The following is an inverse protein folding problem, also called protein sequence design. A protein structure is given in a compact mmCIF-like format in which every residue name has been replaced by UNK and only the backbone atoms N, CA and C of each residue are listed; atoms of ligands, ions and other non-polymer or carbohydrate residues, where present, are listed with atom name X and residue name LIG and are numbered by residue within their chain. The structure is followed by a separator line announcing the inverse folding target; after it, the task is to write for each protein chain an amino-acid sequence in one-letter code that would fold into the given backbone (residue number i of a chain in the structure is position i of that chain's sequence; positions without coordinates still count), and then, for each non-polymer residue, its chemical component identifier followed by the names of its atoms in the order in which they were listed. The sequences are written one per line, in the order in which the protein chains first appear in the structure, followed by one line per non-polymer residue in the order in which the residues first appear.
data_IF_099912427606
#
_entry.id   IF_099912427606
#
_cell.length_a   1.000
_cell.length_b   1.000
_cell.length_c   1.000
_cell.angle_alpha   90.00
_cell.angle_beta   90.00
_cell.angle_gamma   90.00
#
_symmetry.space_group_name_H-M   'P 1'
#
loop_
_entity.id
_entity.type
_entity.pdbx_description
1 polymer ?
#
# COMPACT_ATOMS: atom_id res chain seq x y z
N UNK A 1 -1.67 8.99 0.48
CA UNK A 1 -1.76 7.70 0.18
C UNK A 1 -0.95 7.25 1.58
N UNK A 2 -1.91 7.53 2.50
CA UNK A 2 -1.95 7.29 3.98
C UNK A 2 -2.84 6.68 5.02
N UNK A 3 -2.87 5.61 5.74
CA UNK A 3 -3.93 5.28 6.77
C UNK A 3 -3.48 6.09 8.23
N UNK A 4 -4.89 7.09 8.47
CA UNK A 4 -4.33 7.32 10.19
C UNK A 4 -4.75 6.68 10.86
N UNK A 5 -4.21 5.81 12.44
CA UNK A 5 -5.42 5.50 13.08
C UNK A 5 -5.18 5.88 14.31
N UNK A 6 -6.21 6.14 15.13
CA UNK A 6 -5.65 6.92 16.49
C UNK A 6 -5.08 5.81 17.60
N UNK A 7 -3.98 6.26 18.36
CA UNK A 7 -3.64 5.38 19.06
C UNK A 7 -4.18 4.49 20.26
N UNK A 8 -5.37 4.81 20.45
CA UNK A 8 -6.46 4.40 21.31
C UNK A 8 -6.51 2.48 21.04
N UNK A 9 -6.26 2.43 19.81
CA UNK A 9 -6.65 1.30 19.19
C UNK A 9 -5.31 0.14 19.68
N UNK A 10 -4.61 0.63 19.97
CA UNK A 10 -3.12 -0.08 20.25
C UNK A 10 -2.27 -0.51 19.35
N UNK A 11 -1.09 -0.88 19.26
CA UNK A 11 -0.21 -1.63 18.34
C UNK A 11 -0.33 -2.71 17.61
N UNK A 12 -1.02 -3.81 18.46
CA UNK A 12 -1.11 -5.26 17.83
C UNK A 12 -2.42 -4.62 16.81
N UNK A 13 -3.32 -3.81 17.57
CA UNK A 13 -4.40 -3.49 15.78
C UNK A 13 -3.60 -2.78 14.96
N UNK A 14 -2.87 -1.91 14.93
CA UNK A 14 -2.39 -1.57 13.98
C UNK A 14 -1.22 -2.61 12.88
N UNK A 15 -0.49 -3.41 13.60
CA UNK A 15 0.21 -4.43 12.79
C UNK A 15 -1.06 -5.54 12.26
N UNK A 16 -1.95 -5.70 12.68
CA UNK A 16 -2.88 -6.61 11.90
C UNK A 16 -3.57 -5.68 10.77
N UNK A 17 -4.20 -4.70 10.70
CA UNK A 17 -4.38 -3.90 9.73
C UNK A 17 -3.50 -3.75 8.96
N UNK A 18 -2.53 -3.77 9.25
CA UNK A 18 -1.21 -3.71 7.72
C UNK A 18 -0.98 -5.15 7.36
N UNK A 19 -1.34 -5.90 7.54
CA UNK A 19 -1.25 -7.08 7.28
C UNK A 19 -2.55 -7.26 6.54
N UNK A 20 -3.76 -6.95 6.99
CA UNK A 20 -5.22 -6.90 6.18
C UNK A 20 -5.04 -6.09 4.53
N UNK A 21 -4.24 -4.90 5.00
CA UNK A 21 -4.32 -4.38 4.03
C UNK A 21 -3.37 -4.30 2.43
N UNK A 22 -2.38 -5.40 3.26
CA UNK A 22 -1.49 -6.17 1.81
C UNK A 22 -1.93 -6.98 1.37
N UNK A 23 -2.89 -8.00 2.24
CA UNK A 23 -3.66 -9.17 1.53
C UNK A 23 -4.79 -8.27 0.95
N UNK A 24 -5.23 -6.90 1.02
CA UNK A 24 -6.57 -6.73 0.30
C UNK A 24 -5.49 -5.58 -0.70
N UNK A 25 -5.01 -5.14 -0.65
CA UNK A 25 -4.37 -4.67 -1.99
C UNK A 25 -4.15 -5.40 -2.73
N UNK A 26 -2.99 -6.50 -2.55
CA UNK A 26 -2.62 -7.61 -3.64
C UNK A 26 -3.95 -8.17 -4.25
N UNK A 27 -4.96 -9.06 -3.48
CA UNK A 27 -5.96 -9.44 -3.74
C UNK A 27 -6.98 -8.26 -4.88
N UNK A 28 -6.73 -6.93 -4.79
CA UNK A 28 -7.43 -6.41 -6.07
C UNK A 28 -6.67 -5.53 -6.73
N UNK A 29 -5.23 -6.34 -7.41
CA UNK A 29 -4.24 -5.24 -7.88
C UNK A 29 -5.46 -6.43 -9.54
N UNK A 30 -5.52 -5.40 -10.56
CA UNK A 30 -6.27 -6.14 -11.90
C UNK A 30 -5.03 -5.56 -13.11
N UNK A 31 -4.21 -6.14 -13.43
CA UNK A 31 -3.27 -6.48 -14.53
C UNK A 31 -3.99 -5.69 -15.97
N UNK A 32 -5.14 -5.90 -16.12
CA UNK A 32 -5.22 -4.99 -17.64
C UNK A 32 -5.32 -4.19 -17.62
N UNK A 33 -5.78 -2.95 -16.00
CA UNK A 33 -5.88 -1.29 -15.80
C UNK A 33 -4.18 -0.98 -15.84
N UNK A 34 -3.45 -2.12 -15.75
CA UNK A 34 -2.35 -1.21 -15.61
C UNK A 34 -1.02 -1.47 -16.62
N UNK A 35 -1.68 -1.71 -17.78
CA UNK A 35 -1.09 -2.11 -19.16
C UNK A 35 -0.13 -0.68 -19.83
N UNK A 36 -1.20 0.56 -19.76
CA UNK A 36 -0.68 1.66 -19.84
C UNK A 36 0.50 2.32 -18.83
N UNK A 37 -0.33 2.23 -18.20
CA UNK A 37 1.17 3.03 -16.82
C UNK A 37 2.42 1.94 -16.95
N UNK A 38 2.12 0.96 -17.23
CA UNK A 38 3.26 0.09 -17.08
C UNK A 38 4.50 0.41 -18.28
N UNK A 39 3.81 0.72 -19.55
CA UNK A 39 4.63 1.30 -20.25
C UNK A 39 5.47 2.48 -20.35
N UNK A 40 4.35 3.41 -20.05
CA UNK A 40 5.60 4.57 -19.66
C UNK A 40 6.14 4.37 -18.24
N UNK A 41 6.16 3.72 -17.34
CA UNK A 41 7.46 3.39 -16.21
C UNK A 41 8.12 2.91 -16.88
N UNK A 42 8.44 1.86 -17.89
CA UNK A 42 9.59 1.32 -18.68
C UNK A 42 10.27 2.09 -19.61
N UNK A 43 9.44 3.43 -20.20
CA UNK A 43 10.40 4.43 -20.90
C UNK A 43 10.85 5.58 -20.07
N UNK A 44 10.51 5.64 -18.65
CA UNK A 44 10.92 6.78 -17.90
C UNK A 44 11.49 6.38 -16.76
N UNK A 45 11.63 5.22 -16.48
CA UNK A 45 12.86 4.20 -15.56
C UNK A 45 13.61 3.32 -16.05
N UNK A 46 15.00 3.37 -15.33
CA UNK A 46 15.47 2.49 -16.47
C UNK A 46 15.91 0.96 -14.81
N UNK A 47 15.90 -0.18 -15.73
CA UNK A 47 16.40 -1.38 -14.76
C UNK A 47 17.29 -1.76 -14.88
N UNK A 48 18.71 -1.57 -13.56
CA UNK A 48 19.70 -2.01 -13.90
C UNK A 48 20.07 -3.19 -14.61
N UNK A 49 19.30 -4.16 -14.35
CA UNK A 49 19.61 -5.18 -15.11
C UNK A 49 18.99 -5.38 -16.25
N UNK A 50 18.70 -4.19 -16.98
CA UNK A 50 18.03 -4.10 -18.40
C UNK A 50 17.01 -5.09 -18.59
N UNK A 51 16.21 -5.29 -17.59
CA UNK A 51 14.82 -5.91 -17.91
C UNK A 51 13.39 -5.03 -17.60
N UNK A 52 12.21 -5.53 -18.05
CA UNK A 52 11.00 -5.17 -18.22
C UNK A 52 10.32 -4.80 -16.51
N UNK A 53 10.20 -3.62 -16.45
CA UNK A 53 9.73 -3.38 -14.40
C UNK A 53 8.36 -3.95 -15.02
N UNK A 54 7.29 -4.55 -13.98
CA UNK A 54 6.53 -4.87 -13.65
C UNK A 54 6.06 -3.89 -13.29
N UNK A 55 4.41 -3.40 -13.55
CA UNK A 55 3.67 -2.77 -12.58
C UNK A 55 3.05 -3.43 -11.48
N UNK A 56 2.67 -4.62 -11.47
CA UNK A 56 2.08 -5.35 -10.43
C UNK A 56 3.31 -5.74 -9.89
N UNK A 57 4.34 -5.72 -9.67
CA UNK A 57 5.09 -6.15 -8.92
C UNK A 57 5.52 -4.90 -8.14
N UNK A 58 5.34 -3.78 -8.76
CA UNK A 58 5.83 -2.27 -7.89
C UNK A 58 4.27 -2.05 -7.05
N UNK A 59 3.53 -2.85 -7.54
CA UNK A 59 2.22 -2.53 -6.26
C UNK A 59 2.43 -3.52 -5.17
N UNK A 60 2.56 -4.81 -5.63
CA UNK A 60 3.09 -5.64 -4.23
C UNK A 60 4.30 -5.52 -3.67
N UNK A 61 5.26 -5.15 -3.96
CA UNK A 61 6.46 -4.63 -3.53
C UNK A 61 5.94 -3.46 -2.45
N UNK A 62 4.98 -2.61 -3.25
CA UNK A 62 4.41 -1.51 -2.07
C UNK A 62 3.45 -1.50 -0.73
N UNK A 63 2.66 -2.63 -1.43
CA UNK A 63 1.62 -3.81 -0.51
C UNK A 63 2.62 -4.12 0.60
N UNK A 64 3.92 -4.61 0.19
CA UNK A 64 4.56 -5.69 1.47
C UNK A 64 5.47 -4.84 1.72
N UNK A 65 5.61 -3.39 1.59
CA UNK A 65 6.50 -2.53 2.39
C UNK A 65 5.81 -1.34 3.41
N UNK A 66 4.51 -1.83 3.75
CA UNK A 66 3.83 -0.45 4.21
C UNK A 66 4.58 -0.80 5.64
N UNK A 67 4.39 0.02 6.58
CA UNK A 67 5.30 0.65 7.91
C UNK A 67 4.09 1.24 8.68
N UNK A 68 4.28 1.58 9.64
CA UNK A 68 3.42 2.52 10.69
C UNK A 68 4.80 3.82 11.26
N UNK A 69 4.52 4.25 11.82
CA UNK A 69 5.17 5.75 12.63
C UNK A 69 4.27 6.17 13.48
N UNK A 70 4.24 6.74 14.78
CA UNK A 70 3.71 7.37 15.60
C UNK A 70 4.15 8.66 15.73
N UNK A 71 3.04 9.44 15.21
CA UNK A 71 3.10 11.13 15.61
C UNK A 71 1.95 11.45 16.40
N UNK A 72 2.16 12.31 17.16
CA UNK A 72 0.84 12.63 18.32
C UNK A 72 0.18 11.64 19.05
N UNK A 73 -1.21 11.51 18.65
CA UNK A 73 -1.90 10.27 19.34
C UNK A 73 -2.33 9.34 18.20
N UNK A 74 -1.40 9.23 16.87
CA UNK A 74 -1.73 8.71 15.92
C UNK A 74 -0.80 7.83 15.02
N UNK A 75 -1.15 6.58 15.05
CA UNK A 75 -0.19 5.54 13.87
C UNK A 75 -0.38 6.21 12.59
N UNK A 76 0.25 5.92 11.75
CA UNK A 76 0.45 6.38 10.28
C UNK A 76 0.98 5.71 9.56
N UNK A 77 -0.23 4.94 8.70
CA UNK A 77 0.62 3.29 8.29
C UNK A 77 0.55 3.87 6.42
N UNK A 78 2.02 3.98 6.20
CA UNK A 78 2.07 4.16 4.68
C UNK A 78 3.39 3.13 4.35
N UNK A 79 3.16 3.31 2.63
CA UNK A 79 4.91 2.78 2.22
C UNK A 79 5.82 3.40 2.67
N UNK A 80 6.98 2.23 3.49
CA UNK A 80 8.50 2.83 3.90
C UNK A 80 8.59 3.88 2.85
N UNK A 81 9.33 5.19 3.18
CA UNK A 81 10.06 6.80 1.98
C UNK A 81 11.15 5.95 1.97
N UNK A 82 11.60 4.97 2.49
CA UNK A 82 13.26 5.08 2.50
C UNK A 82 13.69 3.49 1.34
N UNK A 83 12.89 2.75 1.17
CA UNK A 83 13.07 1.66 0.14
C UNK A 83 12.75 2.16 -0.96
N UNK A 84 13.75 1.20 -1.82
CA UNK A 84 14.45 1.33 -2.87
C UNK A 84 13.59 0.64 -3.58
N UNK A 85 13.11 0.71 -5.05
CA UNK A 85 12.52 -0.29 -6.20
C UNK A 85 13.71 -1.06 -6.26
N UNK A 86 13.28 -2.34 -6.41
CA UNK A 86 14.12 -3.61 -6.59
C UNK A 86 14.79 -3.58 -7.84
N UNK A 87 16.13 -3.41 -8.34
CA UNK A 87 16.56 -3.47 -9.32
C UNK A 87 16.48 -2.01 -10.45
N UNK A 88 16.20 -0.74 -9.51
CA UNK A 88 16.38 0.61 -10.07
C UNK A 88 16.88 1.32 -8.94
N UNK A 89 17.44 2.92 -9.29
CA UNK A 89 17.62 3.63 -8.02
C UNK A 89 16.68 4.24 -7.48
N UNK A 90 15.24 4.66 -7.97
CA UNK A 90 14.01 5.03 -7.92
C UNK A 90 13.43 4.46 -6.56
N UNK A 91 13.26 5.08 -5.46
CA UNK A 91 12.22 4.74 -4.48
C UNK A 91 11.31 4.23 -4.93
N UNK A 92 10.57 3.39 -4.24
CA UNK A 92 9.26 2.28 -4.20
C UNK A 92 7.98 3.36 -4.04
N UNK A 93 8.11 4.30 -2.73
CA UNK A 93 7.18 5.11 -2.46
C UNK A 93 7.03 6.09 -3.86
N UNK A 94 8.24 6.75 -4.28
CA UNK A 94 7.81 7.74 -5.54
C UNK A 94 6.83 7.02 -6.78
N UNK A 95 7.42 6.11 -7.30
CA UNK A 95 7.16 4.97 -7.92
C UNK A 95 5.26 4.39 -7.81
N UNK A 96 5.05 3.96 -6.65
CA UNK A 96 3.79 3.64 -6.13
C UNK A 96 2.83 4.96 -6.07
N UNK A 97 3.27 5.76 -5.54
CA UNK A 97 2.88 7.40 -6.13
C UNK A 97 2.29 7.70 -7.20
N UNK A 98 3.46 7.47 -7.94
CA UNK A 98 2.37 7.94 -9.63
C UNK A 98 1.80 6.64 -10.31
N UNK A 99 1.83 5.64 -9.89
CA UNK A 99 0.67 4.61 -10.19
C UNK A 99 -0.75 5.25 -9.96
N UNK A 100 -0.75 5.58 -8.65
CA UNK A 100 -1.86 6.08 -7.15
C UNK A 100 -2.32 7.03 -8.41
N UNK A 101 -1.65 8.37 -8.33
CA UNK A 101 -2.01 9.57 -9.13
C UNK A 101 -2.21 9.74 -10.29
N UNK A 102 -1.75 9.20 -11.06
CA UNK A 102 -1.39 8.88 -12.56
C UNK A 102 -0.67 10.02 -12.92
N UNK A 103 -0.40 9.94 -14.30
CA UNK A 103 0.14 11.28 -14.98
C UNK A 103 -0.36 11.82 -16.04
N UNK A 104 -0.37 13.19 -15.94
CA UNK A 104 -1.64 14.21 -17.23
C UNK A 104 -1.57 12.68 -18.69
N UNK A 105 -2.96 12.88 -18.93
CA UNK A 105 -3.26 12.30 -20.60
C UNK A 105 -2.68 10.59 -20.49
N UNK A 106 -2.16 10.41 -19.50
CA UNK A 106 -1.61 8.69 -19.10
C UNK A 106 -2.89 7.82 -18.25
N UNK A 107 -3.09 8.69 -16.88
CA UNK A 107 -4.41 7.94 -16.05
C UNK A 107 -3.64 7.45 -14.96
N UNK A 108 -4.73 7.03 -13.88
CA UNK A 108 -4.33 6.63 -12.52
C UNK A 108 -4.93 5.71 -12.48
N UNK A 109 -4.31 4.82 -11.53
CA UNK A 109 -4.64 3.50 -10.52
C UNK A 109 -4.68 3.67 -9.00
N UNK A 110 -5.91 4.33 -8.60
CA UNK A 110 -6.01 4.78 -7.15
C UNK A 110 -5.70 3.73 -6.07
N UNK A 111 -5.15 2.09 -6.25
CA UNK A 111 -5.21 1.35 -5.57
C UNK A 111 -5.07 1.93 -4.17
N UNK A 112 -4.06 2.56 -3.36
CA UNK A 112 -3.70 2.38 -2.63
C UNK A 112 -4.78 3.97 -1.57
N UNK A 113 -5.12 4.72 -2.38
CA UNK A 113 -6.11 5.97 -1.50
C UNK A 113 -7.23 5.12 -1.66
N UNK A 114 -7.89 4.40 -2.45
CA UNK A 114 -8.98 3.78 -2.61
C UNK A 114 -8.85 2.56 -1.03
N UNK A 115 -7.70 1.57 -1.11
CA UNK A 115 -7.57 0.97 -0.25
C UNK A 115 -7.80 1.49 1.35
N UNK A 116 -6.68 2.80 1.40
CA UNK A 116 -6.45 3.41 3.02
C UNK A 116 -8.39 4.08 3.04
N UNK A 117 -8.62 4.44 2.28
CA UNK A 117 -9.74 5.21 2.59
C UNK A 117 -11.11 3.99 3.12
N UNK A 118 -11.33 3.01 2.16
CA UNK A 118 -11.86 1.71 2.54
C UNK A 118 -11.76 1.12 4.17
N UNK A 119 -10.30 0.67 4.39
CA UNK A 119 -10.26 0.22 5.57
C UNK A 119 -10.51 1.97 6.81
N UNK A 120 -10.07 3.16 6.46
CA UNK A 120 -10.14 3.97 7.56
C UNK A 120 -12.18 4.25 7.88
N UNK A 121 -12.70 3.88 6.69
CA UNK A 121 -14.42 3.83 6.90
C UNK A 121 -14.44 3.42 7.07
N UNK A 122 -13.91 1.95 8.13
CA UNK A 122 -14.83 0.41 8.29
C UNK A 122 -13.66 0.12 9.48
N UNK A 123 -13.12 1.21 9.77
CA UNK A 123 -11.65 0.71 11.11
C UNK A 123 -12.87 0.17 12.13
N UNK A 124 -13.41 1.05 12.95
CA UNK A 124 -13.99 0.53 14.13
C UNK A 124 -15.11 -1.21 13.63
N UNK A 125 -15.21 -1.02 12.75
CA UNK A 125 -16.01 -2.56 12.23
C UNK A 125 -14.53 -3.75 12.42
N UNK A 126 -13.67 -3.52 11.44
CA UNK A 126 -12.44 -4.69 11.96
C UNK A 126 -11.91 -4.54 12.88
N UNK A 127 -11.99 -3.21 14.11
CA UNK A 127 -11.63 -3.53 15.38
C UNK A 127 -12.71 -4.80 15.96
N UNK A 128 -13.75 -4.49 16.15
CA UNK A 128 -14.77 -5.03 16.60
C UNK A 128 -14.53 -6.96 16.25
N UNK A 129 -14.13 -7.23 14.97
CA UNK A 129 -13.87 -8.40 14.41
C UNK A 129 -12.58 -8.62 15.07
N UNK A 130 -11.58 -7.79 14.92
CA UNK A 130 -10.34 -8.43 15.54
C UNK A 130 -10.42 -8.48 17.61
N UNK A 131 -11.26 -7.57 17.95
CA UNK A 131 -11.48 -8.08 19.28
C UNK A 131 -12.39 -9.37 19.54
N UNK A 132 -12.98 -9.89 18.45
CA UNK A 132 -13.99 -11.39 18.76
C UNK A 132 -13.36 -12.44 18.26
N UNK A 133 -11.81 -12.32 17.61
CA UNK A 133 -11.27 -13.02 17.20
C UNK A 133 -9.97 -13.14 18.22
N UNK A 134 -9.63 -12.60 18.81
CA UNK A 134 -8.67 -12.63 19.94
C UNK A 134 -9.63 -13.38 21.36
N UNK A 135 -10.59 -13.09 21.61
CA UNK A 135 -11.45 -13.64 22.77
C UNK A 135 -11.44 -15.18 21.91
N UNK A 136 -12.15 -15.33 21.00
CA UNK A 136 -11.95 -16.78 20.61
C UNK A 136 -11.08 -17.59 20.69
N UNK A 137 -9.55 -16.70 20.55
CA UNK A 137 -8.56 -17.49 20.53
C UNK A 137 -8.00 -18.24 22.01
N UNK A 138 -8.59 -17.31 22.57
CA UNK A 138 -8.19 -16.95 24.51
C UNK A 138 -9.21 -17.67 25.45
N UNK A 139 -10.42 -18.10 24.39
CA UNK A 139 -11.56 -18.46 25.37
C UNK A 139 -11.37 -20.07 24.76
#
# INVERSE_FOLDING_TARGET
MRLDINTKYGLEFVLYIIKKLQEYIIGNINDKKLVFIEEYINQNYKSIYRKHISARDILVSGAMNLTYQIYANKFTIEIDSKQILYGTNAKLYDICKLINFGVLGIGSYPIFTESFDYFRDNLDYMYEYYIREKEALNG
#
